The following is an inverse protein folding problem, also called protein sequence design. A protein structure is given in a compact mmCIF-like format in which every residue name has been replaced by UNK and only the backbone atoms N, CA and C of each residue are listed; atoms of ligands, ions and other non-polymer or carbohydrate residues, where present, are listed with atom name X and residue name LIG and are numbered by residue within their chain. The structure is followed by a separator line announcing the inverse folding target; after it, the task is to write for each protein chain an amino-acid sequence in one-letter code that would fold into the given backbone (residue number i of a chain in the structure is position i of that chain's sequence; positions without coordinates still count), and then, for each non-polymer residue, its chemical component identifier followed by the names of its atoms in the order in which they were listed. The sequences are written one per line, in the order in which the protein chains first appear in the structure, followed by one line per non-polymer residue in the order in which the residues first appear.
data_IF_308720952587
#
_entry.id   IF_308720952587
#
_cell.length_a   1.000
_cell.length_b   1.000
_cell.length_c   1.000
_cell.angle_alpha   90.00
_cell.angle_beta   90.00
_cell.angle_gamma   90.00
#
_symmetry.space_group_name_H-M   'P 1'
#
loop_
_entity.id
_entity.type
_entity.pdbx_description
1 polymer ?
#
# COMPACT_ATOMS: atom_id res chain seq x y z
N UNK A 1 -18.72 1.14 9.94
CA UNK A 1 -18.43 0.42 9.81
C UNK A 1 -17.33 1.07 8.21
N UNK A 2 -16.10 1.26 7.92
CA UNK A 2 -15.36 1.88 6.91
C UNK A 2 -15.26 0.16 6.26
N UNK A 3 -15.79 0.19 5.36
CA UNK A 3 -15.96 -1.19 4.08
C UNK A 3 -14.59 -1.36 4.12
N UNK A 4 -13.88 -0.54 4.16
CA UNK A 4 -11.91 -1.15 3.84
C UNK A 4 -10.76 -2.12 4.91
N UNK A 5 -11.92 -1.82 6.29
CA UNK A 5 -11.09 -2.49 7.13
C UNK A 5 -11.07 -4.34 7.00
N UNK A 6 -11.78 -4.61 5.66
CA UNK A 6 -11.79 -6.18 5.47
C UNK A 6 -10.98 -6.51 3.97
N UNK A 7 -10.51 -5.64 3.31
CA UNK A 7 -10.23 -5.81 2.17
C UNK A 7 -8.33 -6.39 2.74
N UNK A 8 -8.28 -7.23 1.37
CA UNK A 8 -7.12 -7.67 0.85
C UNK A 8 -6.09 -6.48 0.67
N UNK A 9 -4.40 -6.53 0.38
CA UNK A 9 -3.98 -5.49 -0.14
C UNK A 9 -4.11 -6.05 -1.44
N UNK A 10 -4.07 -6.65 -2.24
CA UNK A 10 -4.57 -7.01 -3.76
C UNK A 10 -6.18 -6.44 -4.09
N UNK A 11 -6.77 -6.04 -3.50
CA UNK A 11 -8.25 -5.86 -3.44
C UNK A 11 -8.25 -4.49 -3.63
N UNK A 12 -7.55 -4.10 -2.38
CA UNK A 12 -7.05 -2.80 -2.29
C UNK A 12 -6.16 -2.00 -3.79
N UNK A 13 -5.56 -2.66 -4.24
CA UNK A 13 -4.51 -2.61 -4.99
C UNK A 13 -5.28 -2.73 -6.56
N UNK A 14 -5.80 -3.32 -6.91
CA UNK A 14 -7.10 -3.43 -7.91
C UNK A 14 -7.79 -2.58 -7.99
N UNK A 15 -8.62 -1.89 -6.87
CA UNK A 15 -9.58 -0.74 -6.96
C UNK A 15 -8.81 0.07 -6.93
N UNK A 16 -7.77 0.35 -6.75
CA UNK A 16 -6.54 1.74 -6.51
C UNK A 16 -6.71 2.13 -8.22
N UNK A 17 -6.10 0.54 -9.04
CA UNK A 17 -5.63 0.62 -10.41
C UNK A 17 -6.89 1.18 -11.10
N UNK A 18 -8.12 0.53 -10.93
CA UNK A 18 -9.77 0.82 -11.72
C UNK A 18 -9.93 2.46 -11.79
N UNK A 19 -9.35 3.11 -10.32
CA UNK A 19 -9.53 4.19 -10.17
C UNK A 19 -8.84 5.09 -10.66
N UNK A 20 -7.33 4.59 -11.17
CA UNK A 20 -6.58 5.54 -12.12
C UNK A 20 -6.86 5.65 -13.49
N UNK A 21 -7.01 4.54 -14.01
CA UNK A 21 -7.91 4.24 -15.03
C UNK A 21 -8.97 4.59 -15.60
N UNK A 22 -10.07 5.03 -14.71
CA UNK A 22 -11.19 5.70 -14.64
C UNK A 22 -11.27 7.56 -14.32
N UNK A 23 -9.96 7.71 -13.57
CA UNK A 23 -9.38 9.34 -13.67
C UNK A 23 -8.98 9.80 -14.99
N UNK A 24 -8.30 8.96 -15.49
CA UNK A 24 -7.55 9.35 -17.03
C UNK A 24 -8.93 9.12 -17.91
N UNK A 25 -10.19 8.69 -18.21
CA UNK A 25 -11.34 8.89 -18.78
C UNK A 25 -11.32 10.38 -19.31
N UNK A 26 -12.10 10.53 -20.67
CA UNK A 26 -12.10 11.99 -21.20
C UNK A 26 -13.47 12.02 -20.57
N UNK A 27 -14.75 11.15 -19.91
CA UNK A 27 -16.01 10.96 -20.08
C UNK A 27 -16.37 11.26 -18.35
N UNK A 28 -15.27 11.49 -17.84
CA UNK A 28 -15.78 11.58 -15.99
C UNK A 28 -15.86 13.19 -15.86
N UNK A 29 -16.90 13.33 -14.98
CA UNK A 29 -17.84 14.34 -14.19
C UNK A 29 -16.89 15.18 -13.23
N UNK A 30 -16.46 16.20 -13.32
CA UNK A 30 -15.98 16.92 -11.70
C UNK A 30 -16.36 16.46 -10.58
N UNK A 31 -17.65 15.87 -10.45
CA UNK A 31 -18.62 15.30 -9.09
C UNK A 31 -17.58 13.77 -9.26
N UNK A 32 -17.40 13.23 -9.98
CA UNK A 32 -17.14 11.82 -9.90
C UNK A 32 -15.45 11.80 -9.61
N UNK A 33 -14.97 12.84 -10.37
CA UNK A 33 -13.53 12.81 -10.23
C UNK A 33 -12.66 13.21 -9.09
N UNK A 34 -13.66 14.06 -8.49
CA UNK A 34 -13.42 14.40 -6.89
C UNK A 34 -13.96 13.53 -5.62
N UNK A 35 -15.14 12.08 -6.28
CA UNK A 35 -15.00 11.41 -5.71
C UNK A 35 -14.35 9.92 -5.35
N UNK A 36 -13.80 9.98 -6.84
CA UNK A 36 -12.59 8.62 -7.21
C UNK A 36 -11.47 9.19 -6.57
N UNK A 37 -10.79 10.36 -6.79
CA UNK A 37 -9.56 11.15 -5.90
C UNK A 37 -9.81 10.62 -4.64
N UNK A 38 -10.86 11.30 -3.96
CA UNK A 38 -10.99 10.87 -2.55
C UNK A 38 -10.94 9.44 -1.90
N UNK A 39 -11.31 8.28 -2.89
CA UNK A 39 -11.45 7.19 -2.48
C UNK A 39 -9.94 6.24 -2.96
N UNK A 40 -9.46 7.01 -4.03
CA UNK A 40 -7.82 6.44 -4.07
C UNK A 40 -6.80 6.91 -3.12
N UNK A 41 -6.88 7.93 -2.42
CA UNK A 41 -6.23 8.52 -1.82
C UNK A 41 -6.03 7.39 -0.52
N UNK A 42 -7.25 7.02 -0.12
CA UNK A 42 -7.84 6.68 1.32
C UNK A 42 -7.03 4.81 1.37
N UNK A 43 -7.38 4.59 -0.34
CA UNK A 43 -6.69 2.74 -0.71
C UNK A 43 -5.32 3.13 -0.84
N UNK A 44 -4.74 4.54 -1.39
CA UNK A 44 -3.19 4.29 -0.95
C UNK A 44 -2.90 3.97 0.26
N UNK A 45 -3.15 5.05 1.37
CA UNK A 45 -2.60 5.00 2.85
C UNK A 45 -2.91 3.75 3.00
N UNK A 46 -4.12 3.13 3.00
CA UNK A 46 -4.85 2.10 3.69
C UNK A 46 -2.95 0.84 2.74
N UNK A 47 -3.32 0.44 1.49
CA UNK A 47 -2.09 -0.10 0.60
C UNK A 47 -0.25 0.13 1.74
N UNK A 48 -0.68 1.88 1.57
CA UNK A 48 1.16 2.34 2.45
C UNK A 48 1.05 1.59 4.11
N UNK A 49 -0.26 1.57 4.88
CA UNK A 49 -0.49 1.23 5.54
C UNK A 49 0.01 -0.62 6.09
N UNK A 50 -0.45 -1.12 5.17
CA UNK A 50 -0.61 -2.50 5.24
C UNK A 50 1.62 -3.18 4.71
N UNK A 51 1.58 -2.64 4.17
CA UNK A 51 3.38 -2.39 3.43
C UNK A 51 4.16 -1.96 4.72
N UNK A 52 3.97 -1.07 5.83
CA UNK A 52 4.86 -0.47 6.48
C UNK A 52 4.33 -1.02 7.59
N UNK A 53 3.38 -2.05 7.82
CA UNK A 53 3.67 -3.16 9.07
C UNK A 53 4.10 -4.10 8.68
N UNK A 54 4.12 -4.96 7.23
CA UNK A 54 4.67 -5.52 6.92
C UNK A 54 6.32 -6.05 7.37
N UNK A 55 7.04 -4.37 6.72
CA UNK A 55 8.41 -4.15 6.68
C UNK A 55 8.92 -3.93 8.38
N UNK A 56 8.00 -3.31 9.32
CA UNK A 56 8.23 -3.69 10.74
C UNK A 56 8.31 -5.09 11.01
N UNK A 57 7.81 -6.06 10.55
CA UNK A 57 7.78 -7.76 11.11
C UNK A 57 9.38 -8.15 10.52
N UNK A 58 9.41 -7.68 9.51
CA UNK A 58 10.29 -8.57 8.40
C UNK A 58 11.93 -7.95 9.23
N UNK A 59 12.47 -8.87 9.02
CA UNK A 59 14.13 -8.55 9.75
C UNK A 59 15.01 -9.74 8.29
N UNK A 60 16.00 -8.98 8.81
CA UNK A 60 16.90 -9.64 8.12
C UNK A 60 18.33 -10.28 8.77
N UNK A 61 18.55 -11.75 8.73
CA UNK A 61 19.51 -12.55 9.49
C UNK A 61 20.72 -12.22 8.38
N UNK A 62 21.92 -12.03 9.35
CA UNK A 62 22.72 -11.26 8.66
C UNK A 62 24.60 -12.14 9.59
N UNK A 63 25.29 -12.48 8.85
CA UNK A 63 25.85 -12.92 9.58
C UNK A 63 27.55 -12.30 9.84
N UNK A 64 27.69 -12.17 11.03
CA UNK A 64 29.22 -11.43 11.56
C UNK A 64 30.41 -12.49 11.05
N UNK A 65 31.51 -11.25 11.49
CA UNK A 65 32.95 -11.97 11.10
C UNK A 65 32.99 -12.98 11.54
N UNK A 66 32.41 -13.15 12.77
CA UNK A 66 32.52 -14.61 13.57
C UNK A 66 31.69 -16.04 13.43
N UNK A 67 30.61 -15.36 12.09
CA UNK A 67 30.13 -16.44 11.90
C UNK A 67 28.51 -16.59 12.84
N UNK A 68 28.05 -15.41 13.59
CA UNK A 68 27.39 -15.52 14.07
C UNK A 68 25.97 -14.89 13.41
N UNK A 69 24.73 -15.27 13.67
CA UNK A 69 23.95 -14.82 12.98
C UNK A 69 23.23 -13.63 14.05
N UNK A 70 22.77 -12.20 13.63
CA UNK A 70 22.59 -11.12 13.70
C UNK A 70 21.55 -10.78 13.08
N UNK A 71 20.20 -9.78 14.10
CA UNK A 71 18.91 -9.58 13.15
C UNK A 71 18.99 -8.57 13.14
N UNK A 72 18.52 -7.79 12.06
CA UNK A 72 18.36 -6.54 11.50
C UNK A 72 16.66 -6.05 11.36
N UNK A 73 16.29 -5.37 11.17
CA UNK A 73 15.40 -4.25 10.53
C UNK A 73 15.34 -4.50 8.96
N UNK A 74 14.47 -4.88 8.40
CA UNK A 74 14.44 -4.55 7.00
C UNK A 74 13.65 -3.45 6.46
N UNK A 75 15.12 -2.44 6.25
CA UNK A 75 14.90 -0.84 5.90
C UNK A 75 14.82 -0.78 4.46
N UNK A 76 13.91 -0.89 3.50
CA UNK A 76 13.63 0.17 2.63
C UNK A 76 14.43 1.43 2.18
N UNK A 77 15.14 1.57 1.36
CA UNK A 77 15.60 3.45 0.89
C UNK A 77 14.67 3.28 0.10
N UNK A 78 13.89 4.30 -0.07
CA UNK A 78 12.78 4.99 -1.32
C UNK A 78 12.81 5.94 -1.81
#
# INVERSE_FOLDING_TARGET
MNNMDNMTYEEALKELEEILEALESEDITLEDSVKKFKRGVALYNYCSKILNNIEGEVKILIEDNEGNMLEEDFQVEV
#
